data_IF_555833319394
#
_entry.id   IF_555833319394
#
_cell.length_a   1.000
_cell.length_b   1.000
_cell.length_c   1.000
_cell.angle_alpha   90.00
_cell.angle_beta   90.00
_cell.angle_gamma   90.00
#
_symmetry.space_group_name_H-M   'P 1'
#
loop_
_entity.id
_entity.type
_entity.pdbx_description
1 polymer ?
#
# COMPACT_ATOMS: atom_id res chain seq x y z
N UNK A 1 -8.78 -22.80 -10.66
CA UNK A 1 -8.04 -23.33 -10.16
C UNK A 1 -7.35 -22.00 -9.30
N UNK A 2 -7.60 -22.34 -8.38
CA UNK A 2 -6.60 -21.23 -7.08
C UNK A 2 -5.24 -21.60 -7.33
N UNK A 3 -4.41 -20.68 -7.50
CA UNK A 3 -3.44 -20.51 -7.79
C UNK A 3 -2.37 -20.41 -6.43
N UNK A 4 -2.23 -21.31 -4.97
CA UNK A 4 -1.87 -21.67 -4.35
C UNK A 4 -0.53 -20.83 -4.05
N UNK A 5 0.03 -20.18 -5.00
CA UNK A 5 1.39 -19.98 -4.89
C UNK A 5 1.78 -18.68 -3.03
N UNK A 6 2.43 -19.68 -2.50
CA UNK A 6 2.75 -18.89 -1.00
C UNK A 6 3.66 -17.62 -1.60
N UNK A 7 2.99 -16.47 -1.60
CA UNK A 7 3.80 -15.39 -1.66
C UNK A 7 4.08 -14.38 -0.65
N UNK A 8 5.33 -13.99 -0.50
CA UNK A 8 5.51 -13.93 0.94
C UNK A 8 5.25 -11.68 0.22
N UNK A 9 5.03 -11.12 0.81
CA UNK A 9 5.07 -9.57 0.84
C UNK A 9 6.39 -9.20 2.11
N UNK A 10 6.81 -8.49 1.82
CA UNK A 10 7.55 -7.23 2.88
C UNK A 10 7.58 -6.03 2.33
N UNK A 11 8.22 -5.09 3.07
CA UNK A 11 8.30 -3.93 2.85
C UNK A 11 7.30 -2.33 3.41
N UNK A 12 6.71 -1.20 3.30
CA UNK A 12 6.85 -0.54 3.92
C UNK A 12 5.16 0.46 2.76
N UNK A 13 4.86 1.08 3.57
CA UNK A 13 3.49 2.11 2.52
C UNK A 13 3.31 3.72 3.89
N UNK A 14 4.06 4.09 3.42
CA UNK A 14 4.08 5.50 4.39
C UNK A 14 3.25 6.63 3.59
N UNK A 15 2.69 7.42 4.41
CA UNK A 15 1.66 8.62 3.83
C UNK A 15 2.87 9.80 3.89
N UNK A 16 2.89 10.04 2.24
CA UNK A 16 3.70 11.31 2.00
C UNK A 16 3.44 12.88 2.13
N UNK A 17 1.87 12.71 1.46
CA UNK A 17 1.33 13.72 1.16
C UNK A 17 -0.33 14.11 1.62
N UNK A 18 -0.72 14.90 1.71
CA UNK A 18 -2.06 15.08 1.79
C UNK A 18 -2.94 16.28 0.43
N UNK A 19 -2.91 15.56 -0.51
CA UNK A 19 -3.03 16.83 -2.09
C UNK A 19 -4.41 17.71 -1.31
N UNK A 20 -5.07 17.08 -0.98
CA UNK A 20 -6.90 17.78 -0.26
C UNK A 20 -7.23 16.33 -0.09
N UNK A 21 -8.38 16.67 1.22
CA UNK A 21 -9.14 16.06 1.18
C UNK A 21 -10.56 15.40 0.18
N UNK A 22 -10.74 14.04 0.11
CA UNK A 22 -10.24 13.10 0.95
C UNK A 22 -8.68 12.20 0.80
N UNK A 23 -8.50 12.79 -0.53
CA UNK A 23 -7.22 12.04 -0.97
C UNK A 23 -5.75 12.17 0.11
N UNK A 24 -5.57 11.09 -0.04
CA UNK A 24 -4.12 10.88 0.38
C UNK A 24 -3.11 9.88 -0.59
N UNK A 25 -1.89 10.38 -0.07
CA UNK A 25 -0.61 9.75 -1.09
C UNK A 25 0.54 9.13 -0.37
N UNK A 26 0.59 8.08 -1.00
CA UNK A 26 1.84 7.29 0.22
C UNK A 26 2.69 6.77 -0.70
N UNK A 27 3.85 6.71 -0.21
CA UNK A 27 5.11 5.80 -0.88
C UNK A 27 4.77 4.72 -0.42
N UNK A 28 4.97 3.83 -1.85
CA UNK A 28 5.36 2.09 -1.56
C UNK A 28 6.50 1.80 -1.87
N UNK A 29 7.05 0.73 -0.86
CA UNK A 29 8.42 0.36 -1.21
C UNK A 29 8.26 -1.18 -0.70
N UNK A 30 8.09 -2.30 -1.37
CA UNK A 30 7.89 -3.73 -1.02
C UNK A 30 8.34 -4.63 -2.11
N UNK A 31 8.43 -5.47 -1.58
CA UNK A 31 9.29 -6.94 -2.19
C UNK A 31 8.34 -7.82 -1.88
N UNK A 32 7.93 -8.22 -3.35
CA UNK A 32 7.28 -9.68 -3.72
C UNK A 32 8.51 -11.30 -3.71
N UNK A 33 8.03 -12.35 -2.93
CA UNK A 33 9.10 -13.27 -3.11
C UNK A 33 8.01 -14.42 -3.48
N UNK A 34 8.63 -15.48 -4.19
CA UNK A 34 7.58 -16.72 -4.32
C UNK A 34 8.42 -17.70 -3.60
N UNK A 35 7.82 -18.02 -2.42
CA UNK A 35 8.12 -19.23 -1.37
C UNK A 35 8.60 -20.56 -1.93
N UNK A 36 7.43 -20.68 -3.09
CA UNK A 36 7.47 -22.12 -3.77
C UNK A 36 8.38 -22.25 -5.00
N UNK A 37 9.10 -20.79 -5.23
CA UNK A 37 10.00 -20.67 -6.19
C UNK A 37 11.18 -20.11 -5.92
N UNK A 38 11.79 -20.45 -4.84
CA UNK A 38 13.23 -19.49 -4.09
C UNK A 38 14.02 -19.14 -5.69
N UNK A 39 14.17 -19.44 -6.04
CA UNK A 39 15.02 -18.97 -7.22
C UNK A 39 14.58 -17.86 -8.37
N UNK A 40 13.43 -17.71 -8.63
CA UNK A 40 12.81 -16.58 -8.86
C UNK A 40 13.42 -15.17 -8.12
N UNK A 41 13.89 -14.15 -9.22
CA UNK A 41 14.55 -13.31 -8.51
C UNK A 41 13.21 -12.55 -7.48
N UNK A 42 13.30 -11.82 -6.29
CA UNK A 42 11.90 -10.98 -5.86
C UNK A 42 11.49 -10.08 -7.05
N UNK A 43 10.61 -9.67 -6.82
CA UNK A 43 9.59 -8.60 -7.94
C UNK A 43 9.59 -7.19 -6.90
N UNK A 44 10.76 -6.51 -7.10
CA UNK A 44 10.34 -5.18 -6.46
C UNK A 44 9.26 -4.03 -6.84
N UNK A 45 8.79 -3.49 -6.02
CA UNK A 45 7.48 -3.02 -6.43
C UNK A 45 7.59 -1.39 -5.63
N UNK A 46 7.81 -0.10 -6.08
CA UNK A 46 8.23 1.16 -5.52
C UNK A 46 7.73 2.47 -6.07
N UNK A 47 6.99 3.15 -5.79
CA UNK A 47 6.61 4.15 -6.30
C UNK A 47 5.40 5.14 -5.43
N UNK A 48 4.24 5.63 -6.11
CA UNK A 48 3.58 6.54 -5.25
C UNK A 48 2.11 5.85 -5.42
N UNK A 49 1.30 6.29 -4.87
CA UNK A 49 -0.28 5.91 -4.99
C UNK A 49 -1.62 6.72 -4.40
N UNK A 50 -1.99 7.27 -5.14
CA UNK A 50 -3.12 8.06 -4.51
C UNK A 50 -4.68 7.17 -3.67
N UNK A 51 -4.88 7.71 -2.72
CA UNK A 51 -6.11 6.82 -1.93
C UNK A 51 -6.79 8.08 -2.06
N UNK A 52 -8.17 7.51 -2.16
CA UNK A 52 -9.53 8.14 -1.66
C UNK A 52 -10.22 6.97 -0.85
N UNK A 53 -9.96 8.08 0.24
CA UNK A 53 -10.58 7.64 1.83
C UNK A 53 -11.86 7.27 1.78
N UNK A 54 -12.77 8.11 1.05
CA UNK A 54 -14.19 8.10 1.18
C UNK A 54 -14.70 6.80 0.57
N UNK A 55 -14.29 6.56 -0.69
CA UNK A 55 -14.42 5.22 -1.48
C UNK A 55 -13.76 4.13 -1.20
N UNK A 56 -12.65 4.19 -0.46
CA UNK A 56 -11.60 3.35 -0.12
C UNK A 56 -11.16 2.58 -0.70
N UNK A 57 -10.69 3.02 -2.10
CA UNK A 57 -9.55 2.64 -3.51
C UNK A 57 -8.74 3.74 -3.92
N UNK A 58 -7.49 3.00 -4.73
CA UNK A 58 -6.82 3.49 -5.34
C UNK A 58 -7.23 4.54 -6.29
N UNK A 59 -7.06 5.79 -6.58
CA UNK A 59 -7.33 6.61 -7.89
C UNK A 59 -6.46 7.35 -8.93
N UNK A 60 -5.02 6.81 -8.64
CA UNK A 60 -3.91 7.43 -9.19
C UNK A 60 -2.55 6.88 -8.59
N UNK A 61 -1.97 6.75 -9.20
CA UNK A 61 -0.16 5.68 -9.15
C UNK A 61 0.70 6.19 -10.49
N UNK A 62 1.99 6.10 -9.30
CA UNK A 62 3.00 6.33 -10.47
C UNK A 62 4.34 4.80 -9.89
N UNK A 63 3.36 3.87 -9.24
CA UNK A 63 4.27 2.76 -9.70
C UNK A 63 5.20 2.24 -10.73
N UNK A 64 6.34 2.08 -9.94
CA UNK A 64 7.27 1.14 -11.49
C UNK A 64 6.46 -0.33 -12.11
N UNK A 65 5.57 -1.05 -11.42
CA UNK A 65 4.52 -2.02 -11.81
C UNK A 65 2.97 -1.37 -11.70
N UNK A 66 2.35 -1.18 -12.73
CA UNK A 66 0.51 -1.18 -12.35
C UNK A 66 0.32 -1.68 -11.24
N UNK A 67 -0.72 -0.90 -10.20
CA UNK A 67 -1.52 -1.89 -9.41
C UNK A 67 -2.10 -2.82 -9.83
N UNK A 68 -2.80 -2.52 -10.83
CA UNK A 68 -3.50 -3.78 -11.28
C UNK A 68 -2.76 -4.57 -12.02
N UNK A 69 -1.77 -4.81 -12.05
CA UNK A 69 -1.00 -6.01 -12.66
C UNK A 69 0.10 -6.33 -11.66
N UNK A 70 -0.70 -6.15 -10.63
CA UNK A 70 0.16 -6.88 -9.73
C UNK A 70 -0.40 -8.10 -9.17
N UNK A 71 0.08 -8.75 -8.49
CA UNK A 71 -0.53 -10.29 -8.12
C UNK A 71 -1.58 -9.81 -7.02
N UNK A 72 -2.77 -10.67 -6.55
CA UNK A 72 -3.99 -10.06 -5.63
C UNK A 72 -3.41 -9.73 -4.64
N UNK A 73 -2.63 -10.79 -4.17
CA UNK A 73 -1.97 -10.71 -2.71
C UNK A 73 -1.03 -9.44 -2.40
N UNK A 74 -0.50 -8.67 -3.42
CA UNK A 74 0.30 -7.67 -3.68
C UNK A 74 -0.68 -6.68 -3.55
N UNK A 75 -1.76 -6.47 -4.13
CA UNK A 75 -3.25 -5.21 -4.00
C UNK A 75 -3.41 -5.70 -2.51
N UNK A 76 -3.32 -6.60 -1.98
CA UNK A 76 -4.63 -6.81 -0.75
C UNK A 76 -3.30 -6.09 0.01
N UNK A 77 -2.15 -6.70 0.57
CA UNK A 77 -1.36 -6.19 1.11
C UNK A 77 -0.80 -4.59 1.46
N UNK A 78 -0.71 -4.10 -0.05
CA UNK A 78 -0.85 -2.58 -0.18
C UNK A 78 -1.82 -1.75 0.31
N UNK A 79 -3.07 -2.45 0.51
CA UNK A 79 -4.03 -1.48 0.45
C UNK A 79 -4.77 -1.63 1.95
N UNK A 80 -4.44 -3.36 3.07
CA UNK A 80 -4.17 -3.20 4.09
C UNK A 80 -3.24 -1.84 4.82
N UNK A 81 -1.88 -1.91 4.39
CA UNK A 81 -1.08 -1.03 5.20
C UNK A 81 -1.46 0.44 4.66
N UNK A 82 -2.05 0.80 3.49
CA UNK A 82 -2.90 2.43 3.49
C UNK A 82 -3.65 2.83 4.15
N UNK A 83 -4.71 1.50 4.54
CA UNK A 83 -5.73 1.78 5.83
C UNK A 83 -5.16 1.63 6.69
N UNK A 84 -4.51 1.03 7.37
CA UNK A 84 -3.48 1.08 8.71
C UNK A 84 -2.63 2.41 8.88
N UNK A 85 -2.03 3.22 7.99
CA UNK A 85 -1.26 4.40 7.71
C UNK A 85 -2.55 5.58 8.24
N UNK A 86 -3.60 5.57 7.38
CA UNK A 86 -4.01 6.47 7.55
C UNK A 86 -5.01 6.45 9.01
N UNK A 87 -5.40 4.76 9.64
CA UNK A 87 -6.48 5.11 10.79
C UNK A 87 -4.90 5.47 11.71
N UNK A 88 -3.80 5.16 11.86
CA UNK A 88 -2.76 5.73 12.60
C UNK A 88 -2.57 7.49 12.28
N UNK A 89 -2.40 7.92 11.40
CA UNK A 89 -2.26 9.28 10.79
C UNK A 89 -3.88 10.10 11.69
N UNK A 90 -5.07 9.60 11.84
CA UNK A 90 -6.08 10.36 12.24
C UNK A 90 -5.94 9.93 13.67
N UNK A 91 -5.58 9.03 14.22
CA UNK A 91 -5.70 8.63 15.26
C UNK A 91 -4.47 9.87 16.09
N UNK A 92 -2.86 10.41 15.53
CA UNK A 92 -2.21 10.61 16.10
C UNK A 92 -2.63 12.48 16.01
N UNK A 93 -3.02 12.57 14.64
CA UNK A 93 -4.00 14.14 14.73
C UNK A 93 -5.10 14.48 15.73
N UNK A 94 -5.88 13.86 15.83
CA UNK A 94 -7.00 13.56 17.15
C UNK A 94 -6.61 13.39 18.84
N UNK A 95 -5.46 12.83 19.05
CA UNK A 95 -4.76 13.21 20.27
C UNK A 95 -3.79 14.74 20.46
N UNK A 96 -3.44 15.21 19.32
CA UNK A 96 -3.10 16.43 19.00
C UNK A 96 -4.09 17.68 19.73
N UNK A 97 -5.07 17.20 19.01
CA UNK A 97 -6.01 18.24 19.51
C UNK A 97 -6.96 17.97 20.28
N UNK A 98 -6.98 17.06 21.32
CA UNK A 98 -7.29 16.87 22.69
C UNK A 98 -6.22 17.54 23.76
N UNK A 99 -5.02 18.04 23.49
CA UNK A 99 -4.14 18.32 24.06
C UNK A 99 -3.96 19.91 24.20
N UNK A 100 -5.05 20.06 23.70
CA UNK A 100 -5.38 22.14 23.29
C UNK A 100 -6.32 22.54 24.50
#
# INVERSE_FOLDING_TARGET
MLDNDRILISGDVKLVEIPNRPFYRFAVVAEQINRDNPLENPVAIYGTVTFNKNKGEIVAECLNTSFNNLKSSAQQWITKKLLRELEEYHHRQNLLNKAD
#
